data_IF_352499643236
#
_entry.id   IF_352499643236
#
_cell.length_a   1.000
_cell.length_b   1.000
_cell.length_c   1.000
_cell.angle_alpha   90.00
_cell.angle_beta   90.00
_cell.angle_gamma   90.00
#
_symmetry.space_group_name_H-M   'P 1'
#
loop_
_entity.id
_entity.type
_entity.pdbx_description
1 polymer ?
#
# COMPACT_ATOMS: atom_id res chain seq x y z
N UNK A 1 4.32 -9.16 12.05
CA UNK A 1 5.39 -9.05 11.30
C UNK A 1 6.63 -8.34 12.24
N UNK A 2 6.57 -7.81 13.61
CA UNK A 2 7.54 -7.29 13.94
C UNK A 2 8.84 -8.43 14.39
N UNK A 3 8.27 -9.61 14.81
CA UNK A 3 9.41 -10.30 14.91
C UNK A 3 9.76 -11.15 13.77
N UNK A 4 8.91 -10.71 12.58
CA UNK A 4 9.63 -11.48 11.45
C UNK A 4 10.21 -10.55 10.62
N UNK A 5 10.53 -9.07 11.24
CA UNK A 5 11.37 -8.14 9.88
C UNK A 5 12.04 -7.34 11.05
N UNK A 6 13.25 -7.90 11.65
CA UNK A 6 13.91 -7.55 12.73
C UNK A 6 15.69 -6.46 11.80
N UNK A 7 15.47 -6.61 10.57
CA UNK A 7 16.67 -5.61 9.96
C UNK A 7 15.49 -3.99 9.89
N UNK A 8 14.58 -4.04 10.28
CA UNK A 8 13.56 -2.73 9.95
C UNK A 8 13.71 -2.48 11.42
N UNK A 9 13.50 -2.93 12.33
CA UNK A 9 13.68 -2.55 13.91
C UNK A 9 15.07 -1.86 14.33
N UNK A 10 16.13 -2.41 13.48
CA UNK A 10 17.75 -2.42 13.98
C UNK A 10 17.64 -1.40 12.75
N UNK A 11 17.19 -0.39 11.47
CA UNK A 11 18.01 0.64 11.32
C UNK A 11 17.09 1.43 11.85
N UNK A 12 16.00 1.40 12.17
CA UNK A 12 15.32 2.27 13.33
C UNK A 12 15.55 2.35 14.31
N UNK A 13 16.11 1.89 15.31
CA UNK A 13 17.26 1.72 16.04
C UNK A 13 19.00 2.61 15.96
N UNK A 14 19.28 2.20 15.21
CA UNK A 14 20.54 2.79 14.30
C UNK A 14 20.46 4.24 14.17
N UNK A 15 19.05 4.46 14.03
CA UNK A 15 18.87 6.15 14.54
C UNK A 15 18.08 7.04 15.08
N UNK A 16 18.55 6.25 16.70
CA UNK A 16 18.23 6.62 17.83
C UNK A 16 16.29 6.70 18.26
N UNK A 17 15.52 5.37 17.37
CA UNK A 17 14.27 5.84 17.32
C UNK A 17 13.57 4.74 18.30
N UNK A 18 12.86 4.84 18.89
CA UNK A 18 12.22 4.08 20.16
C UNK A 18 11.22 3.42 19.17
N UNK A 19 11.18 2.38 19.70
CA UNK A 19 10.57 1.06 18.73
C UNK A 19 9.21 -0.10 19.46
N UNK A 20 8.14 0.17 19.26
CA UNK A 20 7.51 -0.67 20.70
C UNK A 20 6.57 -1.57 19.37
N UNK A 21 6.36 -2.93 19.36
CA UNK A 21 5.45 -3.69 18.75
C UNK A 21 4.18 -3.18 18.95
N UNK A 22 3.14 -3.11 18.02
CA UNK A 22 1.85 -3.44 18.09
C UNK A 22 1.17 -4.39 18.14
N UNK A 23 -0.05 -5.04 18.71
CA UNK A 23 -0.06 -4.35 19.57
C UNK A 23 0.42 -4.46 21.27
N UNK A 24 0.62 -3.37 21.81
CA UNK A 24 1.44 -3.37 23.20
C UNK A 24 0.50 -2.78 24.58
N UNK A 25 1.47 -3.26 25.63
CA UNK A 25 0.63 -3.01 26.65
C UNK A 25 1.28 -1.77 27.35
N UNK A 26 1.70 -1.00 26.43
CA UNK A 26 1.63 0.26 26.84
C UNK A 26 0.39 1.24 26.63
N UNK A 27 -0.05 0.87 26.11
CA UNK A 27 -1.16 1.89 25.58
C UNK A 27 -2.73 1.35 26.29
N UNK A 28 -3.54 1.85 26.50
CA UNK A 28 -5.01 1.45 26.92
C UNK A 28 -5.57 0.98 25.30
N UNK A 29 -5.05 1.60 24.33
CA UNK A 29 -5.76 0.52 22.84
C UNK A 29 -5.18 -1.01 22.50
N UNK A 30 -3.83 -0.77 22.80
CA UNK A 30 -3.07 -1.71 22.86
C UNK A 30 -3.51 -2.92 23.77
N UNK A 31 -3.58 -2.63 25.05
CA UNK A 31 -4.13 -3.69 26.02
C UNK A 31 -5.71 -4.37 25.76
N UNK A 32 -6.76 -3.00 25.43
CA UNK A 32 -8.03 -3.73 25.11
C UNK A 32 -8.03 -4.72 23.83
N UNK A 33 -6.84 -4.31 22.43
CA UNK A 33 -7.01 -5.82 21.26
C UNK A 33 -6.01 -6.59 22.19
N UNK A 34 -5.56 -6.82 23.20
CA UNK A 34 -5.05 -7.99 23.39
C UNK A 34 -6.19 -8.30 24.58
N UNK A 35 -6.62 -8.10 25.19
CA UNK A 35 -7.56 -8.51 26.20
C UNK A 35 -8.43 -9.19 25.70
N UNK A 36 -9.06 -9.14 24.17
CA UNK A 36 -9.60 -9.25 23.06
C UNK A 36 -9.20 -10.54 22.59
N UNK A 37 -8.10 -10.39 21.79
CA UNK A 37 -7.28 -11.43 21.29
C UNK A 37 -5.57 -11.43 21.38
N UNK A 38 -5.37 -12.17 22.70
CA UNK A 38 -4.19 -12.32 23.13
C UNK A 38 -3.30 -13.11 22.30
N UNK A 39 -3.27 -13.60 20.94
CA UNK A 39 -2.74 -14.36 19.96
C UNK A 39 -2.34 -13.57 18.68
N UNK A 40 -3.66 -11.99 18.85
CA UNK A 40 -3.19 -11.34 17.26
C UNK A 40 -1.75 -11.20 17.08
N UNK A 41 -1.52 -11.01 15.66
CA UNK A 41 -0.59 -10.65 15.04
C UNK A 41 -0.42 -9.06 14.97
N UNK A 42 -1.98 -8.60 15.21
CA UNK A 42 -1.98 -6.92 15.15
C UNK A 42 -2.21 -6.54 13.39
N UNK A 43 -2.48 -5.28 13.50
CA UNK A 43 -2.75 -4.72 11.87
C UNK A 43 -2.10 -3.21 11.99
N UNK A 44 -1.71 -2.51 10.78
CA UNK A 44 -2.09 -1.22 10.53
C UNK A 44 -2.64 -0.27 11.61
N UNK A 45 -4.44 -0.70 11.60
CA UNK A 45 -4.98 -0.15 12.11
C UNK A 45 -4.74 -0.16 13.99
N UNK A 46 -4.35 -1.06 14.47
CA UNK A 46 -3.94 -1.51 16.14
C UNK A 46 -3.10 -0.43 15.94
N UNK A 47 -1.65 -0.55 15.22
CA UNK A 47 -0.67 0.63 15.49
C UNK A 47 -1.11 2.24 15.31
N UNK A 48 -2.32 2.68 14.34
CA UNK A 48 -2.64 3.70 14.32
C UNK A 48 -3.70 3.93 15.77
N UNK A 49 -3.92 3.48 16.74
CA UNK A 49 -5.24 3.78 17.47
C UNK A 49 -3.94 3.71 18.57
N UNK A 50 -3.12 3.26 18.75
CA UNK A 50 -1.93 3.18 20.03
C UNK A 50 -1.47 4.77 19.30
N UNK A 51 -0.48 4.92 18.38
CA UNK A 51 0.33 6.31 17.86
C UNK A 51 -0.96 7.38 18.00
N UNK A 52 -1.96 7.45 17.90
CA UNK A 52 -3.24 8.42 18.61
C UNK A 52 -3.15 8.98 19.76
N UNK A 53 -3.63 7.67 20.57
CA UNK A 53 -3.37 7.78 21.86
C UNK A 53 -2.21 8.28 22.08
N UNK A 54 -1.26 8.32 22.45
CA UNK A 54 0.22 8.08 22.63
C UNK A 54 0.20 10.02 22.35
N UNK A 55 -0.16 10.52 21.42
CA UNK A 55 0.13 11.74 20.43
C UNK A 55 -0.68 12.56 21.40
N UNK A 56 -2.24 12.25 21.43
CA UNK A 56 -3.13 12.48 22.22
C UNK A 56 -3.19 12.97 23.86
N UNK A 57 -2.27 12.08 24.78
CA UNK A 57 -2.61 12.35 26.19
C UNK A 57 -0.53 12.31 26.53
N UNK A 58 0.25 12.28 25.37
CA UNK A 58 1.79 12.95 25.60
C UNK A 58 1.80 14.88 25.11
N UNK A 59 2.20 15.28 26.14
CA UNK A 59 2.98 16.95 25.46
C UNK A 59 3.57 16.61 24.47
N UNK A 60 3.89 17.60 23.77
CA UNK A 60 4.77 17.39 22.58
C UNK A 60 4.64 16.37 21.61
N UNK A 61 3.92 15.13 22.09
CA UNK A 61 3.98 14.28 21.06
C UNK A 61 2.79 14.79 19.67
N UNK A 62 3.33 14.01 18.26
CA UNK A 62 2.80 14.68 17.35
C UNK A 62 2.75 12.88 16.35
N UNK A 63 1.32 13.03 16.02
CA UNK A 63 1.31 11.68 15.26
C UNK A 63 1.22 12.00 13.65
N UNK A 64 2.06 11.23 13.21
CA UNK A 64 2.50 10.79 11.68
C UNK A 64 2.30 9.78 11.11
N UNK A 65 1.28 9.83 10.73
CA UNK A 65 0.75 8.43 9.57
C UNK A 65 1.65 8.36 7.71
N UNK A 66 2.09 7.29 7.50
CA UNK A 66 2.84 7.56 6.33
C UNK A 66 1.96 6.78 5.08
N UNK A 67 0.49 6.54 5.13
CA UNK A 67 0.08 5.96 4.44
C UNK A 67 -2.13 7.16 4.62
N UNK A 68 -2.87 6.37 3.57
CA UNK A 68 -4.07 6.89 3.43
C UNK A 68 -4.93 7.46 3.97
N UNK A 69 -3.97 8.94 4.26
CA UNK A 69 -4.40 10.31 4.56
C UNK A 69 -4.04 11.15 3.31
N UNK A 70 -5.29 12.14 3.11
CA UNK A 70 -5.10 13.15 1.73
C UNK A 70 -3.60 13.54 1.38
N UNK A 71 -2.80 14.11 2.79
CA UNK A 71 -1.89 15.21 3.04
C UNK A 71 -0.41 14.01 2.53
N UNK A 72 -0.76 12.44 2.69
CA UNK A 72 0.58 11.59 2.50
C UNK A 72 0.35 11.25 0.95
N UNK A 73 -1.18 11.26 0.52
CA UNK A 73 -1.16 11.30 -0.99
C UNK A 73 -0.51 12.41 -1.93
N UNK A 74 -0.88 13.58 -1.70
CA UNK A 74 -0.06 14.86 -1.28
C UNK A 74 1.40 14.87 -1.59
N UNK A 75 1.77 14.42 -0.69
CA UNK A 75 3.51 14.23 -0.40
C UNK A 75 3.78 13.14 -1.91
N UNK A 76 3.06 12.14 -1.67
CA UNK A 76 3.97 11.12 -2.30
C UNK A 76 3.94 11.44 -4.28
N UNK A 77 2.73 12.34 -4.16
CA UNK A 77 2.76 12.50 -5.45
C UNK A 77 3.80 12.91 -6.73
N UNK A 78 4.92 13.53 -5.59
CA UNK A 78 6.45 13.76 -6.38
C UNK A 78 6.92 12.74 -7.08
N UNK A 79 6.25 11.41 -6.79
CA UNK A 79 6.90 9.92 -7.68
C UNK A 79 6.13 9.92 -9.00
N UNK A 80 4.67 10.53 -8.86
CA UNK A 80 4.60 10.20 -10.25
C UNK A 80 4.47 11.68 -10.96
N UNK A 81 4.43 13.03 -10.54
CA UNK A 81 5.33 14.25 -11.63
C UNK A 81 6.53 13.71 -12.27
N UNK A 82 7.59 12.89 -11.29
CA UNK A 82 8.98 13.06 -11.84
C UNK A 82 8.83 11.95 -12.77
N UNK A 83 8.26 10.41 -12.55
CA UNK A 83 7.60 9.42 -14.08
C UNK A 83 6.83 9.90 -14.52
N UNK A 84 6.01 11.29 -14.43
CA UNK A 84 5.51 11.62 -15.62
C UNK A 84 6.55 12.92 -16.37
N UNK A 85 7.40 13.10 -15.85
CA UNK A 85 8.50 14.11 -16.19
C UNK A 85 9.51 13.01 -17.08
N UNK A 86 9.62 11.94 -16.49
CA UNK A 86 10.73 11.05 -17.39
C UNK A 86 10.25 10.52 -18.13
N UNK A 87 8.63 10.28 -18.66
CA UNK A 87 8.21 9.43 -19.74
C UNK A 87 8.16 10.56 -21.03
N UNK A 88 8.08 12.31 -20.68
CA UNK A 88 7.96 13.00 -21.78
C UNK A 88 9.21 13.36 -21.95
N UNK A 89 10.45 12.66 -21.27
CA UNK A 89 11.78 12.67 -21.99
C UNK A 89 12.16 12.11 -22.86
N UNK A 90 11.55 11.18 -22.71
CA UNK A 90 11.31 9.58 -23.85
C UNK A 90 10.84 9.74 -24.67
N UNK A 91 9.52 10.77 -24.94
CA UNK A 91 8.42 10.95 -25.83
C UNK A 91 8.03 9.70 -25.45
N UNK A 92 7.36 9.29 -24.49
CA UNK A 92 6.25 8.09 -24.49
C UNK A 92 5.26 9.03 -22.96
N UNK A 93 4.28 8.05 -23.68
CA UNK A 93 3.06 8.16 -22.55
C UNK A 93 2.31 6.48 -22.07
N UNK A 94 2.28 6.29 -20.72
CA UNK A 94 1.88 4.99 -20.73
C UNK A 94 0.17 4.57 -20.80
N UNK A 95 0.20 3.86 -21.85
CA UNK A 95 -1.04 3.16 -21.35
C UNK A 95 -1.60 2.57 -20.68
N UNK A 96 -0.81 1.63 -19.74
CA UNK A 96 -1.14 1.44 -18.45
C UNK A 96 -0.05 1.62 -17.23
N UNK A 97 -1.10 1.73 -15.91
CA UNK A 97 -0.45 2.57 -14.72
C UNK A 97 -0.56 1.60 -13.76
N UNK A 98 0.25 0.89 -13.12
CA UNK A 98 0.28 0.25 -12.50
C UNK A 98 0.72 0.33 -11.13
N UNK A 99 -0.16 0.02 -10.04
CA UNK A 99 0.66 -0.04 -8.62
C UNK A 99 -0.02 -0.49 -7.44
N UNK A 100 1.16 -1.22 -6.78
CA UNK A 100 1.10 -1.85 -4.95
C UNK A 100 -0.18 -1.20 -4.06
N UNK A 101 -1.01 -1.24 -3.90
CA UNK A 101 -1.93 -0.85 -2.88
C UNK A 101 -2.33 -1.32 -1.42
N UNK A 102 -1.80 -0.83 -0.37
CA UNK A 102 -2.33 -1.14 0.72
C UNK A 102 -3.14 -0.15 1.43
N UNK A 103 -2.81 0.33 2.19
CA UNK A 103 -3.58 1.96 2.52
C UNK A 103 -3.81 3.28 1.32
N UNK A 104 -2.96 3.09 0.08
CA UNK A 104 -3.21 3.44 -1.16
C UNK A 104 -2.28 4.60 -1.69
N UNK A 105 -1.21 5.11 -0.24
CA UNK A 105 -0.86 6.55 -0.30
C UNK A 105 0.34 6.24 -1.96
N UNK A 106 1.01 5.18 -2.05
CA UNK A 106 2.11 4.78 -2.65
C UNK A 106 1.40 4.80 -4.30
N UNK A 107 0.21 4.10 -4.51
CA UNK A 107 -0.52 4.20 -5.64
C UNK A 107 -0.84 5.15 -5.85
N UNK A 108 -1.30 6.46 -5.07
CA UNK A 108 -2.01 7.27 -5.26
C UNK A 108 -1.27 8.51 -5.80
N UNK A 109 0.10 9.17 -4.93
CA UNK A 109 1.08 9.09 -5.35
C UNK A 109 0.98 8.70 -6.76
N UNK A 110 2.00 8.36 -7.33
CA UNK A 110 2.17 7.71 -8.52
C UNK A 110 1.21 8.14 -9.84
N UNK A 111 -0.20 7.23 -9.52
CA UNK A 111 -1.19 7.72 -10.42
C UNK A 111 -1.76 9.16 -10.38
N UNK A 112 -0.96 10.09 -9.70
CA UNK A 112 -1.66 11.47 -9.57
C UNK A 112 -1.96 12.28 -11.02
N UNK A 113 -0.90 12.56 -11.44
CA UNK A 113 -0.90 13.48 -12.64
C UNK A 113 -1.42 12.99 -13.99
N UNK A 114 -1.18 11.38 -13.86
CA UNK A 114 -2.15 10.55 -15.55
C UNK A 114 -3.47 10.57 -15.13
N UNK A 115 -3.83 10.41 -13.57
CA UNK A 115 -5.23 10.55 -13.17
C UNK A 115 -5.89 12.14 -13.45
N UNK A 116 -5.13 12.78 -13.29
CA UNK A 116 -5.36 14.29 -13.45
C UNK A 116 -5.53 14.38 -15.38
N UNK A 117 -4.71 13.92 -16.23
CA UNK A 117 -5.10 13.62 -17.40
C UNK A 117 -6.07 13.13 -17.98
N UNK A 118 -6.69 12.54 -17.29
CA UNK A 118 -7.74 11.05 -17.21
C UNK A 118 -8.78 11.89 -16.90
N UNK A 119 -8.73 12.35 -15.56
CA UNK A 119 -10.15 13.43 -15.11
C UNK A 119 -10.27 14.28 -16.33
N UNK A 120 -9.30 14.77 -16.56
CA UNK A 120 -9.43 16.73 -18.25
C UNK A 120 -9.71 15.82 -19.14
N UNK A 121 -9.42 14.49 -19.36
CA UNK A 121 -10.46 14.04 -20.42
C UNK A 121 -9.03 14.01 -21.49
N UNK A 122 -7.60 14.20 -21.46
CA UNK A 122 -6.58 14.70 -21.86
C UNK A 122 -5.72 13.46 -22.46
N UNK A 123 -5.57 12.05 -21.70
CA UNK A 123 -5.65 11.06 -21.63
C UNK A 123 -6.49 10.15 -21.40
N UNK A 124 -6.38 8.42 -21.43
CA UNK A 124 -7.40 7.90 -20.86
C UNK A 124 -6.20 6.56 -20.28
N UNK A 125 -5.11 6.50 -19.83
CA UNK A 125 -4.76 5.23 -19.47
C UNK A 125 -5.31 4.47 -18.50
N UNK A 126 -5.59 2.69 -18.48
CA UNK A 126 -5.64 2.08 -17.76
C UNK A 126 -4.83 2.49 -16.23
N UNK A 127 -5.20 2.30 -15.72
CA UNK A 127 -5.05 2.60 -13.78
C UNK A 127 -5.87 0.83 -13.33
N UNK A 128 -4.37 0.09 -12.89
CA UNK A 128 -4.12 -0.67 -12.00
C UNK A 128 -4.06 -0.67 -10.64
N UNK A 129 -4.64 -1.15 -9.41
CA UNK A 129 -4.29 -0.69 -8.49
C UNK A 129 -4.41 -2.30 -8.00
N UNK A 130 -3.04 -2.96 -7.39
CA UNK A 130 -2.42 -4.56 -7.40
C UNK A 130 -2.57 -4.67 -5.30
N UNK A 131 -3.77 -5.54 -5.20
CA UNK A 131 -3.73 -5.38 -3.92
C UNK A 131 -3.17 -7.48 -3.43
N UNK A 132 -2.77 -7.38 -2.38
CA UNK A 132 -2.44 -8.93 -1.29
C UNK A 132 -3.65 -9.72 -1.76
N UNK A 133 -4.17 -10.82 -2.39
CA UNK A 133 -5.19 -11.69 -2.30
C UNK A 133 -5.70 -12.29 -0.47
N UNK A 134 -4.63 -11.49 0.46
CA UNK A 134 -4.88 -12.17 2.02
C UNK A 134 -5.48 -10.45 2.68
N UNK A 135 -5.76 -9.23 1.62
CA UNK A 135 -5.95 -7.95 2.63
C UNK A 135 -6.62 -7.27 1.28
N UNK A 136 -7.85 -7.96 0.34
CA UNK A 136 -8.28 -7.09 -0.82
C UNK A 136 -8.97 -6.35 -0.52
N UNK A 137 -8.90 -5.04 0.05
CA UNK A 137 -9.65 -4.09 0.46
C UNK A 137 -10.84 -3.85 -0.83
N UNK A 138 -10.09 -3.34 -1.80
CA UNK A 138 -10.74 -3.01 -3.15
C UNK A 138 -11.45 -3.89 -3.74
N UNK A 139 -11.43 -5.00 -4.19
CA UNK A 139 -11.56 -6.56 -5.06
C UNK A 139 -12.86 -6.76 -3.66
N UNK A 140 -12.44 -7.05 -2.29
CA UNK A 140 -13.25 -7.95 -1.84
C UNK A 140 -14.35 -7.32 -0.74
N UNK A 141 -13.54 -5.69 -0.39
CA UNK A 141 -14.20 -4.59 0.46
C UNK A 141 -15.55 -4.05 0.58
N UNK A 142 -16.05 -3.72 1.12
CA UNK A 142 -17.82 -3.01 1.31
C UNK A 142 -17.13 -1.39 1.21
N UNK A 143 -17.81 -0.72 0.12
CA UNK A 143 -17.59 1.09 0.01
C UNK A 143 -18.88 1.72 1.22
N UNK A 144 -17.94 1.68 2.15
CA UNK A 144 -19.02 2.08 3.55
C UNK A 144 -18.26 3.41 4.12
N UNK A 145 -18.67 3.85 5.48
CA UNK A 145 -18.15 4.72 6.24
C UNK A 145 -17.39 3.80 7.15
N UNK A 146 -16.15 4.00 7.42
CA UNK A 146 -15.36 2.83 8.40
C UNK A 146 -14.27 3.97 9.02
N UNK A 147 -13.63 2.82 10.58
CA UNK A 147 -12.19 3.90 11.42
C UNK A 147 -11.57 3.72 10.37
N UNK A 148 -10.70 4.63 10.81
CA UNK A 148 -9.45 4.47 10.13
C UNK A 148 -8.21 3.21 11.06
N UNK A 149 -9.27 2.91 12.27
CA UNK A 149 -8.18 2.34 13.32
C UNK A 149 -9.17 1.27 14.05
N UNK A 150 -8.07 0.19 14.78
CA UNK A 150 -9.36 -0.95 15.12
C UNK A 150 -9.85 -0.03 16.43
N UNK A 151 -9.10 0.48 17.07
CA UNK A 151 -9.56 0.81 18.35
C UNK A 151 -10.62 2.67 18.46
N UNK A 152 -10.68 2.56 17.65
CA UNK A 152 -12.00 3.71 16.89
C UNK A 152 -11.56 5.03 17.45
N UNK A 153 -10.40 5.37 17.64
CA UNK A 153 -10.08 6.94 18.36
C UNK A 153 -10.03 7.94 16.69
N UNK A 154 -9.90 7.64 15.94
CA UNK A 154 -9.82 8.14 14.64
C UNK A 154 -11.18 8.38 13.75
N UNK A 155 -11.52 9.82 13.43
CA UNK A 155 -12.62 9.79 12.71
C UNK A 155 -13.48 8.63 11.63
N UNK A 156 -14.65 8.33 11.37
CA UNK A 156 -14.89 7.62 10.25
C UNK A 156 -14.76 8.43 8.74
N UNK A 157 -14.50 7.78 8.12
CA UNK A 157 -14.15 7.97 6.56
C UNK A 157 -14.69 7.01 5.68
N UNK A 158 -15.15 7.54 4.72
CA UNK A 158 -16.16 6.74 3.37
C UNK A 158 -14.84 6.04 2.69
N UNK A 159 -14.93 4.77 2.45
CA UNK A 159 -13.77 3.61 2.01
C UNK A 159 -13.92 2.37 1.70
N UNK A 160 -13.62 1.93 0.84
CA UNK A 160 -13.60 0.81 0.62
C UNK A 160 -12.86 -0.60 2.14
N UNK A 161 -14.01 -0.85 2.50
CA UNK A 161 -12.80 -1.39 3.70
C UNK A 161 -13.29 -3.24 4.55
N UNK A 162 -12.74 -3.49 4.50
CA UNK A 162 -12.71 -5.10 5.27
C UNK A 162 -13.41 -5.46 6.49
N UNK A 163 -13.60 -3.79 7.53
CA UNK A 163 -13.48 -3.71 8.23
C UNK A 163 -12.34 -3.15 9.45
N UNK A 164 -13.23 -2.50 10.41
CA UNK A 164 -11.80 -1.56 11.33
C UNK A 164 -10.98 -3.12 11.83
N UNK A 165 -11.96 -4.48 11.87
CA UNK A 165 -11.59 -5.44 13.21
C UNK A 165 -10.88 -6.49 12.54
N UNK A 166 -10.86 -6.27 11.10
CA UNK A 166 -10.26 -6.97 9.95
C UNK A 166 -8.60 -7.27 10.61
N UNK A 167 -8.17 -8.86 10.58
CA UNK A 167 -6.87 -8.70 10.83
C UNK A 167 -6.41 -9.85 9.91
N UNK A 168 -5.54 -8.77 9.09
CA UNK A 168 -5.25 -9.76 8.05
C UNK A 168 -4.12 -10.77 8.02
N UNK A 169 -4.10 -11.91 7.68
CA UNK A 169 -3.05 -12.91 7.60
C UNK A 169 -1.84 -12.50 7.64
N UNK A 170 -0.86 -12.97 8.70
CA UNK A 170 0.48 -12.72 8.15
C UNK A 170 1.15 -13.42 6.42
N UNK A 171 1.60 -11.98 6.25
CA UNK A 171 2.15 -11.89 4.89
C UNK A 171 3.82 -11.02 4.93
N UNK A 172 4.25 -11.24 3.83
CA UNK A 172 5.68 -10.69 3.70
C UNK A 172 5.34 -9.45 3.23
N UNK A 173 4.42 -8.89 2.53
CA UNK A 173 4.18 -7.51 2.60
C UNK A 173 3.33 -6.38 3.09
N UNK A 174 4.31 -6.13 4.42
CA UNK A 174 3.34 -5.53 5.78
C UNK A 174 2.97 -4.14 5.56
N UNK A 175 3.43 -3.61 4.26
CA UNK A 175 3.25 -2.11 3.77
C UNK A 175 1.81 -2.11 3.50
N UNK A 176 0.89 -3.73 2.56
CA UNK A 176 -0.08 -3.85 2.30
C UNK A 176 -1.11 -4.50 2.91
N UNK A 177 -0.99 -4.57 4.23
CA UNK A 177 -1.98 -5.37 5.65
C UNK A 177 -2.19 -3.93 6.13
N UNK A 178 -3.56 -3.33 5.64
CA UNK A 178 -4.61 -2.42 5.91
C UNK A 178 -5.86 -2.87 5.50
N UNK A 179 -6.92 -2.74 6.51
CA UNK A 179 -8.20 -3.17 6.00
C UNK A 179 -8.54 -2.61 5.30
N UNK A 180 -8.37 -1.12 5.31
CA UNK A 180 -8.90 -0.06 3.99
C UNK A 180 -7.96 0.72 3.41
N UNK A 181 -9.20 1.03 2.82
CA UNK A 181 -8.87 1.99 1.01
C UNK A 181 -8.50 3.83 1.51
N UNK A 182 -7.67 4.45 0.99
CA UNK A 182 -7.65 5.68 1.10
C UNK A 182 -8.97 6.53 0.86
N UNK A 183 -9.31 7.52 1.11
CA UNK A 183 -10.91 7.95 0.72
C UNK A 183 -10.93 8.66 -0.81
N UNK A 184 -9.88 9.41 -1.13
CA UNK A 184 -9.36 9.55 -2.63
C UNK A 184 -9.52 8.39 -3.92
N UNK A 185 -8.52 7.44 -3.22
CA UNK A 185 -9.06 6.16 -4.57
C UNK A 185 -9.86 5.19 -3.91
N UNK A 186 -10.62 5.03 -3.24
CA UNK A 186 -11.77 4.58 -3.02
C UNK A 186 -12.87 5.27 -3.70
N UNK A 187 -13.12 6.54 -3.78
CA UNK A 187 -13.82 6.99 -4.80
C UNK A 187 -13.45 7.05 -5.78
N UNK A 188 -12.49 7.17 -6.65
CA UNK A 188 -11.63 7.17 -8.09
C UNK A 188 -12.02 5.94 -8.69
N UNK A 189 -12.09 4.42 -7.72
CA UNK A 189 -12.38 2.94 -7.82
C UNK A 189 -13.51 3.05 -7.84
N UNK A 190 -14.49 3.48 -6.95
CA UNK A 190 -16.17 3.14 -6.67
C UNK A 190 -17.17 4.23 -8.14
N UNK A 191 -16.35 5.17 -8.54
CA UNK A 191 -16.54 5.63 -9.59
C UNK A 191 -15.98 5.57 -11.38
N UNK A 192 -15.22 4.23 -10.92
CA UNK A 192 -14.86 3.34 -12.35
C UNK A 192 -13.71 4.09 -13.25
N UNK A 193 -13.16 5.14 -12.34
CA UNK A 193 -11.83 5.48 -12.62
C UNK A 193 -10.12 4.84 -12.97
N UNK A 194 -10.31 3.61 -12.20
CA UNK A 194 -9.65 2.90 -12.18
C UNK A 194 -9.91 1.46 -11.48
N UNK A 195 -9.04 0.49 -11.79
CA UNK A 195 -9.07 -0.89 -11.97
C UNK A 195 -8.49 -1.72 -10.61
N UNK A 196 -9.05 -3.03 -9.95
CA UNK A 196 -7.99 -3.20 -9.04
C UNK A 196 -7.85 -5.19 -9.27
N UNK A 197 -7.34 -5.59 -9.13
CA UNK A 197 -6.42 -6.92 -8.95
C UNK A 197 -5.75 -7.27 -7.72
N UNK A 198 -5.83 -8.82 -7.36
CA UNK A 198 -5.63 -9.34 -6.14
C UNK A 198 -4.68 -10.37 -6.41
N UNK A 199 -3.61 -10.48 -6.50
CA UNK A 199 -2.23 -11.45 -6.00
C UNK A 199 -2.22 -12.39 -5.06
N UNK A 200 -2.14 -13.72 -4.87
CA UNK A 200 -1.81 -14.40 -4.22
C UNK A 200 0.27 -14.31 -3.72
N UNK A 201 0.68 -14.49 -3.04
CA UNK A 201 1.79 -14.24 -2.27
C UNK A 201 2.55 -15.11 -3.06
N UNK A 202 2.04 -16.55 -3.50
CA UNK A 202 3.61 -16.98 -4.07
C UNK A 202 3.49 -16.91 -5.58
N UNK A 203 2.64 -16.21 -5.95
CA UNK A 203 2.70 -15.78 -7.94
C UNK A 203 3.38 -14.63 -7.86
N UNK A 204 3.25 -13.61 -6.47
CA UNK A 204 3.95 -12.17 -6.19
C UNK A 204 5.75 -12.68 -6.19
N UNK A 205 5.72 -13.60 -5.29
CA UNK A 205 7.29 -13.68 -5.39
C UNK A 205 7.97 -14.95 -6.58
N UNK A 206 7.15 -15.52 -6.78
CA UNK A 206 8.01 -15.92 -8.52
C UNK A 206 7.76 -14.87 -8.99
N UNK A 207 7.11 -14.11 -9.48
CA UNK A 207 7.72 -12.69 -10.52
C UNK A 207 8.59 -11.92 -9.82
N UNK A 208 8.80 -11.27 -8.41
CA UNK A 208 9.87 -10.74 -7.79
C UNK A 208 11.39 -11.89 -8.01
N UNK A 209 11.22 -13.33 -7.66
CA UNK A 209 12.40 -13.88 -8.37
C UNK A 209 13.03 -13.97 -10.29
N UNK A 210 12.15 -13.82 -11.00
CA UNK A 210 12.07 -13.52 -12.38
C UNK A 210 12.47 -12.35 -12.41
N UNK A 211 11.86 -11.22 -12.00
CA UNK A 211 12.06 -9.50 -11.99
C UNK A 211 13.97 -9.53 -11.60
N UNK A 212 13.97 -10.24 -10.46
CA UNK A 212 15.75 -9.58 -10.18
C UNK A 212 16.46 -10.51 -10.77
N UNK A 213 16.48 -11.74 -11.37
CA UNK A 213 17.28 -12.13 -12.43
C UNK A 213 17.45 -12.06 -13.36
N UNK A 214 16.10 -10.84 -14.30
CA UNK A 214 16.41 -10.41 -15.66
C UNK A 214 16.86 -9.30 -15.23
N UNK A 215 16.20 -8.29 -14.34
CA UNK A 215 16.31 -6.46 -14.25
C UNK A 215 18.21 -6.56 -13.03
N UNK A 216 18.90 -7.60 -12.48
CA UNK A 216 19.52 -7.19 -11.26
C UNK A 216 18.68 -6.26 -10.32
N UNK A 217 17.60 -5.91 -10.12
CA UNK A 217 17.42 -5.46 -9.16
C UNK A 217 16.50 -6.28 -7.84
N UNK A 218 16.75 -6.59 -6.88
CA UNK A 218 16.22 -7.01 -5.80
C UNK A 218 14.39 -5.95 -5.22
N UNK A 219 13.69 -6.70 -5.55
CA UNK A 219 12.27 -5.95 -5.64
C UNK A 219 12.10 -5.77 -4.44
N UNK A 220 11.21 -4.71 -3.36
CA UNK A 220 10.46 -5.61 -2.01
C UNK A 220 9.17 -6.21 -2.30
N UNK A 221 8.82 -7.05 -1.45
CA UNK A 221 7.33 -7.80 -1.53
C UNK A 221 6.08 -6.72 -2.09
N UNK A 222 5.93 -5.65 -1.33
CA UNK A 222 5.09 -4.62 -1.72
C UNK A 222 5.06 -4.82 -3.31
N UNK A 223 6.19 -3.91 -3.69
CA UNK A 223 5.88 -3.69 -5.37
C UNK A 223 6.05 -4.73 -6.19
N UNK A 224 6.69 -5.80 -5.61
CA UNK A 224 6.61 -7.24 -6.00
C UNK A 224 5.43 -7.39 -6.77
N UNK A 225 3.66 -7.18 -5.66
CA UNK A 225 2.20 -7.05 -6.24
C UNK A 225 2.47 -6.25 -7.86
N UNK A 226 3.01 -5.42 -8.10
CA UNK A 226 2.57 -4.20 -9.22
C UNK A 226 3.64 -5.14 -10.34
N UNK A 227 5.04 -5.46 -9.74
CA UNK A 227 5.64 -6.57 -10.93
C UNK A 227 4.69 -7.60 -11.78
N UNK A 228 3.94 -8.49 -10.67
CA UNK A 228 3.22 -9.80 -11.09
C UNK A 228 2.20 -8.92 -12.26
N UNK A 229 1.27 -8.03 -12.02
CA UNK A 229 0.31 -7.49 -12.36
C UNK A 229 1.04 -7.21 -13.84
N UNK A 230 2.23 -6.43 -13.73
CA UNK A 230 3.02 -5.96 -15.03
C UNK A 230 3.20 -6.84 -15.85
N UNK A 231 3.68 -8.04 -15.56
CA UNK A 231 4.07 -9.11 -15.85
C UNK A 231 2.56 -9.76 -16.59
N UNK A 232 1.94 -9.99 -16.15
CA UNK A 232 0.08 -10.33 -16.53
C UNK A 232 0.27 -9.16 -17.67
N UNK A 233 -0.09 -8.43 -17.93
CA UNK A 233 -0.37 -7.48 -18.74
C UNK A 233 0.46 -7.26 -19.91
N UNK A 234 1.39 -7.61 -19.76
CA UNK A 234 2.68 -7.57 -20.93
C UNK A 234 2.60 -9.08 -21.33
N UNK A 235 1.96 -10.15 -20.98
CA UNK A 235 1.56 -11.68 -21.44
C UNK A 235 0.37 -11.11 -22.41
N UNK A 236 -0.67 -10.48 -21.92
CA UNK A 236 -1.76 -9.99 -23.13
C UNK A 236 -1.67 -9.52 -23.97
N UNK A 237 -0.11 -8.56 -23.73
CA UNK A 237 0.05 -7.50 -24.96
C UNK A 237 0.71 -8.54 -25.99
N UNK A 238 1.39 -9.60 -25.63
CA UNK A 238 2.17 -10.62 -26.52
C UNK A 238 1.13 -11.50 -27.00
N UNK A 239 0.12 -11.77 -26.44
CA UNK A 239 -0.92 -12.89 -27.31
C UNK A 239 -2.31 -11.68 -27.82
N UNK A 240 -2.01 -10.67 -27.72
CA UNK A 240 -2.92 -10.25 -28.64
C UNK A 240 -2.53 -9.38 -30.00
N UNK A 241 -0.86 -9.00 -30.14
CA UNK A 241 -0.05 -8.62 -30.38
C UNK A 241 0.11 -7.14 -30.53
N UNK A 242 -0.79 -6.43 -29.59
CA UNK A 242 -0.76 -4.99 -29.17
C UNK A 242 0.21 -4.31 -28.38
N UNK A 243 1.14 -3.56 -28.90
CA UNK A 243 2.26 -2.64 -28.29
C UNK A 243 1.88 -1.55 -27.79
N UNK A 244 1.81 -1.72 -26.16
CA UNK A 244 1.71 -0.91 -24.97
C UNK A 244 2.60 -0.40 -24.01
N UNK A 245 2.58 0.93 -23.76
CA UNK A 245 3.59 1.46 -22.82
C UNK A 245 3.22 1.46 -20.84
N UNK A 246 3.76 0.31 -20.35
CA UNK A 246 3.22 0.06 -18.75
C UNK A 246 4.27 0.73 -18.40
N UNK A 247 3.56 1.50 -17.40
CA UNK A 247 4.55 1.98 -16.34
C UNK A 247 4.15 1.33 -14.99
N UNK A 248 5.16 1.04 -13.94
CA UNK A 248 4.72 0.46 -12.78
C UNK A 248 5.47 0.93 -11.46
N UNK A 249 4.75 0.96 -10.53
CA UNK A 249 5.69 1.42 -9.34
C UNK A 249 6.69 0.53 -8.60
N UNK A 250 7.77 0.59 -8.70
CA UNK A 250 8.85 0.07 -8.27
C UNK A 250 9.54 0.67 -7.05
N UNK A 251 9.04 0.21 -5.89
CA UNK A 251 8.96 1.37 -4.66
C UNK A 251 9.59 0.24 -3.42
N UNK A 252 10.63 0.66 -3.01
CA UNK A 252 11.24 -0.06 -1.56
C UNK A 252 12.53 -0.62 -2.13
N UNK A 253 12.79 -1.85 -1.28
CA UNK A 253 13.76 -2.39 -1.81
C UNK A 253 13.71 -4.01 -1.22
N UNK A 254 14.25 -5.15 -1.54
CA UNK A 254 14.00 -6.73 -0.99
C UNK A 254 15.20 -6.66 -0.04
N UNK A 255 16.20 -5.91 0.05
CA UNK A 255 17.47 -6.28 0.77
C UNK A 255 16.85 -6.19 2.26
N UNK A 256 16.17 -6.04 2.53
CA UNK A 256 15.35 -5.92 4.40
C UNK A 256 14.60 -7.50 4.77
N UNK A 257 14.34 -8.04 3.66
CA UNK A 257 13.31 -9.07 3.61
C UNK A 257 13.97 -10.37 2.53
N UNK A 258 15.01 -10.23 2.90
CA UNK A 258 15.50 -11.86 2.20
C UNK A 258 15.39 -12.88 3.16
N UNK A 259 15.13 -12.97 3.85
CA UNK A 259 14.35 -14.32 5.34
C UNK A 259 12.96 -14.30 4.19
N UNK A 260 12.22 -14.17 3.63
CA UNK A 260 11.02 -14.15 2.92
C UNK A 260 11.12 -15.38 2.32
#
# INVERSE_FOLDING_TARGET
SYEQKPFRKAIMQTFDANVTPSPSNTTEAGRAILAHDPTTGGSLGCAISEAVEVATTHEGYRYVLGSVLNQVLLHQSIIGLESKQAMEMLDEYPDIVIGCAGGGSNLGGLISPFMQDKLLGKADPRIIAVEPASCPSLTRGKYVYDFCDTGHVTPLARMYTLGNGFMPAPNHAGGLRYHGMSPILSKLYHDGYMEAVSVKQTDVFDAAVQFAKVETILPAPESSHAIRAAIDEALKCKETGEAKTILFGLTGTGYFDMTA
#
